data_IF_297795077988
#
_entry.id   IF_297795077988
#
_cell.length_a   1.000
_cell.length_b   1.000
_cell.length_c   1.000
_cell.angle_alpha   90.00
_cell.angle_beta   90.00
_cell.angle_gamma   90.00
#
_symmetry.space_group_name_H-M   'P 1'
#
loop_
_entity.id
_entity.type
_entity.pdbx_description
1 polymer ?
#
# COMPACT_ATOMS: atom_id res chain seq x y z
N UNK A 1 24.24 11.61 -16.75
CA UNK A 1 22.62 12.38 -16.34
C UNK A 1 22.33 13.62 -16.79
N UNK A 2 21.22 13.86 -17.73
CA UNK A 2 21.39 14.95 -18.73
C UNK A 2 20.51 15.79 -18.33
N UNK A 3 21.58 17.48 -18.34
CA UNK A 3 21.16 18.70 -17.97
C UNK A 3 19.59 18.79 -17.61
N UNK A 4 18.91 18.19 -18.25
CA UNK A 4 17.31 18.18 -18.26
C UNK A 4 16.67 17.75 -16.68
N UNK A 5 17.30 16.88 -16.43
CA UNK A 5 16.72 16.25 -14.95
C UNK A 5 17.06 17.35 -13.66
N UNK A 6 18.49 17.78 -13.77
CA UNK A 6 18.52 18.56 -12.90
C UNK A 6 17.99 20.45 -12.90
N UNK A 7 17.41 20.39 -13.58
CA UNK A 7 16.56 21.56 -14.31
C UNK A 7 15.18 21.26 -13.49
N UNK A 8 14.91 19.87 -13.87
CA UNK A 8 13.49 19.80 -13.21
C UNK A 8 13.36 19.93 -11.41
N UNK A 9 14.25 18.94 -11.31
CA UNK A 9 14.25 18.98 -9.69
C UNK A 9 14.39 20.23 -9.19
N UNK A 10 15.84 21.30 -9.34
CA UNK A 10 15.94 22.54 -9.20
C UNK A 10 14.14 23.38 -9.06
N UNK A 11 13.58 23.21 -10.82
CA UNK A 11 12.18 24.22 -10.35
C UNK A 11 11.13 23.32 -9.43
N UNK A 12 11.28 22.42 -8.71
CA UNK A 12 10.34 21.43 -8.12
C UNK A 12 10.68 22.38 -6.76
N UNK A 13 11.75 22.16 -6.27
CA UNK A 13 12.30 23.16 -5.24
C UNK A 13 11.83 24.33 -4.72
N UNK A 14 11.99 25.38 -5.89
CA UNK A 14 11.81 27.06 -5.69
C UNK A 14 10.14 27.07 -5.96
N UNK A 15 9.50 25.80 -6.39
CA UNK A 15 7.80 26.17 -6.35
C UNK A 15 7.24 26.02 -5.11
N UNK A 16 7.68 25.05 -3.97
CA UNK A 16 7.11 24.76 -2.91
C UNK A 16 6.96 25.83 -1.72
N UNK A 17 8.04 26.52 -1.90
CA UNK A 17 8.17 27.93 -1.12
C UNK A 17 7.34 29.19 -1.02
N UNK A 18 6.52 28.60 -2.08
CA UNK A 18 5.57 29.75 -2.53
C UNK A 18 4.16 29.83 -1.98
N UNK A 19 3.80 28.65 -2.09
CA UNK A 19 2.34 27.69 -1.69
C UNK A 19 1.29 28.41 -0.76
N UNK A 20 2.47 28.64 0.72
CA UNK A 20 1.96 28.27 2.26
C UNK A 20 0.82 30.16 2.56
N UNK A 21 0.94 30.65 2.18
CA UNK A 21 -0.43 31.71 2.13
C UNK A 21 -1.66 31.78 1.51
N UNK A 22 -2.94 30.90 1.81
CA UNK A 22 -3.71 31.39 1.80
C UNK A 22 -5.15 30.23 1.98
N UNK A 23 -6.21 30.02 3.50
CA UNK A 23 -6.92 29.14 3.75
C UNK A 23 -8.17 29.81 3.79
N UNK A 24 -8.61 29.71 2.39
CA UNK A 24 -10.06 29.56 2.04
C UNK A 24 -11.09 28.94 2.92
N UNK A 25 -12.29 28.68 3.00
CA UNK A 25 -13.38 27.23 2.84
C UNK A 25 -12.76 26.04 2.63
N UNK A 26 -12.51 25.22 3.23
CA UNK A 26 -11.67 23.83 3.27
C UNK A 26 -12.81 23.03 2.23
N UNK A 27 -13.01 23.10 1.88
CA UNK A 27 -13.78 21.98 0.49
C UNK A 27 -12.75 21.02 0.73
N UNK A 28 -12.47 19.78 1.46
CA UNK A 28 -11.70 18.30 1.56
C UNK A 28 -12.15 18.04 0.85
N UNK A 29 -11.39 17.28 -0.04
CA UNK A 29 -11.45 16.22 -1.16
C UNK A 29 -11.36 15.10 -0.05
N UNK A 30 -12.30 14.02 -0.09
CA UNK A 30 -12.20 12.73 0.92
C UNK A 30 -11.62 11.54 0.16
N UNK A 31 -10.82 10.87 0.98
CA UNK A 31 -10.16 9.61 0.12
C UNK A 31 -11.43 8.22 1.01
N UNK A 32 -11.61 7.20 0.01
CA UNK A 32 -12.24 6.00 0.57
C UNK A 32 -11.42 5.19 1.58
N UNK A 33 -10.31 5.09 0.76
CA UNK A 33 -9.22 4.65 1.47
C UNK A 33 -7.79 5.10 1.69
N UNK A 34 -6.95 4.24 2.28
CA UNK A 34 -5.08 4.18 1.45
C UNK A 34 -5.35 3.01 1.37
N UNK A 35 -3.93 3.15 0.60
CA UNK A 35 -3.87 1.77 -0.61
C UNK A 35 -2.55 1.65 -0.01
N UNK A 36 -2.03 0.28 0.36
CA UNK A 36 -0.69 -0.33 0.76
C UNK A 36 -0.28 -0.68 -0.85
N UNK A 37 0.90 -0.59 -1.34
CA UNK A 37 1.43 -2.08 -2.14
C UNK A 37 3.21 -2.40 -2.09
N UNK A 38 3.27 -3.10 -2.52
CA UNK A 38 4.74 -3.47 -2.73
C UNK A 38 5.33 -2.84 -3.74
N UNK A 39 7.11 -2.46 -3.74
CA UNK A 39 7.61 -1.36 -4.52
C UNK A 39 7.99 -2.39 -5.83
N UNK A 40 7.66 -3.53 -5.82
CA UNK A 40 7.96 -4.69 -6.95
C UNK A 40 7.41 -3.76 -8.38
N UNK A 41 8.41 -4.00 -9.34
CA UNK A 41 8.40 -3.05 -10.41
C UNK A 41 7.26 -3.30 -11.53
N UNK A 42 6.56 -4.41 -11.24
CA UNK A 42 6.04 -4.93 -12.07
C UNK A 42 4.51 -4.61 -11.62
N UNK A 43 4.04 -4.20 -10.59
CA UNK A 43 2.90 -4.03 -10.19
C UNK A 43 1.99 -2.19 -10.53
N UNK A 44 3.02 -1.28 -10.58
CA UNK A 44 2.09 -0.21 -10.48
C UNK A 44 1.65 0.43 -11.34
N UNK A 45 1.96 -0.73 -13.05
CA UNK A 45 0.56 0.22 -13.58
C UNK A 45 -0.27 -1.04 -13.83
N UNK A 46 -0.44 -1.80 -13.78
CA UNK A 46 -0.85 -2.97 -13.59
C UNK A 46 -2.16 -2.66 -12.22
N UNK A 47 -1.66 -2.65 -11.16
CA UNK A 47 -2.96 -1.72 -10.01
C UNK A 47 -3.24 -0.84 -10.17
N UNK A 48 -2.72 0.39 -10.45
CA UNK A 48 -3.29 1.52 -11.48
C UNK A 48 -4.97 0.88 -12.14
N UNK A 49 -4.45 0.53 -13.13
CA UNK A 49 -5.34 -0.17 -14.00
C UNK A 49 -6.56 -0.73 -13.57
N UNK A 50 -6.07 -1.59 -12.91
CA UNK A 50 -7.67 -2.45 -12.34
C UNK A 50 -8.48 -1.42 -10.89
N UNK A 51 -7.79 -0.52 -10.41
CA UNK A 51 -8.39 0.24 -9.68
C UNK A 51 -9.07 1.41 -10.31
N UNK A 52 -8.91 2.22 -11.46
CA UNK A 52 -9.35 2.53 -11.96
C UNK A 52 -10.75 2.06 -12.65
N UNK A 53 -10.48 0.59 -13.33
CA UNK A 53 -11.65 -0.06 -13.82
C UNK A 53 -12.89 -0.85 -12.60
N UNK A 54 -12.11 -1.06 -11.37
CA UNK A 54 -13.04 -1.90 -10.61
C UNK A 54 -13.70 -0.97 -9.87
N UNK A 55 -12.80 0.52 -9.65
CA UNK A 55 -12.94 1.31 -8.41
C UNK A 55 -13.38 2.65 -9.29
N UNK A 56 -14.31 2.86 -10.10
CA UNK A 56 -13.76 4.19 -11.34
C UNK A 56 -14.60 5.30 -10.48
N UNK A 57 -15.33 5.45 -9.66
CA UNK A 57 -15.68 6.71 -8.91
C UNK A 57 -14.80 6.89 -7.65
N UNK A 58 -13.78 5.69 -6.58
CA UNK A 58 -13.40 5.79 -5.57
C UNK A 58 -12.32 7.04 -5.67
N UNK A 59 -11.85 7.16 -5.04
CA UNK A 59 -10.75 8.23 -4.70
C UNK A 59 -9.71 7.54 -3.37
N UNK A 60 -8.46 7.46 -3.64
CA UNK A 60 -7.50 7.02 -2.36
C UNK A 60 -5.95 7.27 -2.46
N UNK A 61 -6.15 7.69 -1.10
CA UNK A 61 -4.24 7.67 -0.71
C UNK A 61 -3.44 6.42 -1.11
N UNK A 62 -2.07 6.84 -1.30
CA UNK A 62 -1.33 5.50 -1.49
C UNK A 62 -0.13 6.00 -0.94
N UNK A 63 0.54 4.72 -0.42
CA UNK A 63 2.01 4.50 -0.25
C UNK A 63 2.35 3.08 -0.24
N UNK A 64 3.59 3.09 -0.60
CA UNK A 64 4.24 1.97 -1.67
C UNK A 64 5.70 1.95 -0.77
N UNK A 65 5.53 -0.23 -0.09
CA UNK A 65 6.64 -0.18 1.04
C UNK A 65 7.24 -1.39 0.52
N UNK A 66 8.19 -1.98 0.43
CA UNK A 66 9.04 -2.99 0.17
C UNK A 66 7.99 -4.55 1.02
N UNK A 67 7.31 -5.63 0.26
CA UNK A 67 7.08 -6.41 0.67
C UNK A 67 5.33 -6.29 1.33
N UNK A 68 4.65 -4.62 1.30
CA UNK A 68 3.79 -4.19 1.32
C UNK A 68 3.28 -4.82 3.06
N UNK A 69 2.01 -5.99 3.40
CA UNK A 69 1.78 -6.37 4.57
C UNK A 69 3.20 -6.87 5.74
N UNK A 70 4.19 -7.29 5.03
CA UNK A 70 5.23 -7.31 5.14
C UNK A 70 5.91 -6.13 5.99
N UNK A 71 6.33 -4.97 5.45
CA UNK A 71 6.37 -3.62 6.28
C UNK A 71 6.21 -3.59 7.57
N UNK A 72 4.87 -4.18 7.58
CA UNK A 72 4.01 -3.68 8.96
C UNK A 72 4.40 -4.62 9.98
N UNK A 73 5.41 -5.96 9.54
CA UNK A 73 5.81 -6.69 10.61
C UNK A 73 6.98 -7.07 10.97
N UNK A 74 7.48 -5.97 12.01
CA UNK A 74 8.80 -6.06 12.72
C UNK A 74 9.74 -7.30 13.35
N UNK A 75 8.46 -8.17 13.31
CA UNK A 75 9.06 -9.19 14.27
C UNK A 75 9.85 -10.21 13.01
N UNK A 76 9.42 -10.12 11.77
CA UNK A 76 9.95 -10.61 10.58
C UNK A 76 11.14 -9.44 10.06
N UNK A 77 10.80 -8.58 9.55
CA UNK A 77 11.45 -7.21 8.87
C UNK A 77 12.96 -6.98 10.01
N UNK A 78 12.60 -6.89 11.35
CA UNK A 78 13.70 -6.07 12.52
C UNK A 78 13.34 -4.52 11.60
N UNK A 79 12.73 -4.26 11.40
CA UNK A 79 12.32 -2.69 10.62
C UNK A 79 11.28 -2.01 11.60
N UNK A 80 11.39 -1.84 13.00
CA UNK A 80 10.32 -1.22 13.39
C UNK A 80 9.59 0.31 12.88
N UNK A 81 10.75 1.40 11.83
CA UNK A 81 10.30 2.07 11.30
C UNK A 81 10.13 2.06 10.23
N UNK A 82 9.61 0.88 9.72
CA UNK A 82 8.70 0.96 8.31
C UNK A 82 7.48 1.08 8.99
N UNK A 83 6.95 0.08 10.07
CA UNK A 83 5.80 -0.06 10.26
C UNK A 83 5.14 1.00 10.85
N UNK A 84 6.06 1.62 12.24
CA UNK A 84 5.64 3.09 12.09
C UNK A 84 5.49 4.53 11.37
N UNK A 85 6.13 4.10 9.97
CA UNK A 85 6.21 5.01 9.13
C UNK A 85 4.69 5.04 8.37
N UNK A 86 4.17 3.96 8.15
CA UNK A 86 2.95 3.26 7.48
C UNK A 86 1.67 3.55 8.40
N UNK A 87 2.07 3.47 10.23
CA UNK A 87 1.05 3.76 10.80
C UNK A 87 0.66 5.43 11.34
N UNK A 88 1.79 6.06 10.49
CA UNK A 88 1.69 7.69 10.73
C UNK A 88 1.23 8.27 9.46
N UNK A 89 1.40 7.00 8.29
CA UNK A 89 0.50 7.52 7.36
C UNK A 89 -0.92 7.18 7.10
N UNK A 90 -1.48 6.11 7.83
CA UNK A 90 -3.14 6.47 7.85
C UNK A 90 -3.37 6.99 8.81
N UNK A 91 -2.68 7.51 9.99
CA UNK A 91 -3.09 8.83 10.78
C UNK A 91 -3.32 9.85 10.67
N UNK A 92 -1.88 10.19 9.18
CA UNK A 92 -2.50 11.25 8.69
C UNK A 92 -3.45 11.46 7.43
N UNK A 93 -3.75 10.25 6.80
CA UNK A 93 -4.97 10.00 5.71
C UNK A 93 -6.08 9.89 6.54
N UNK A 94 -6.79 9.71 7.44
CA UNK A 94 -7.34 9.74 8.65
C UNK A 94 -7.69 11.83 8.86
N UNK A 95 -6.49 12.39 8.92
CA UNK A 95 -6.93 13.69 9.54
C UNK A 95 -7.22 14.49 8.05
N UNK A 96 -6.28 14.17 7.32
CA UNK A 96 -6.21 15.07 6.25
C UNK A 96 -7.45 14.93 5.10
N UNK A 97 -7.86 13.41 4.60
CA UNK A 97 -8.25 12.63 3.87
C UNK A 97 -9.79 12.10 4.28
N UNK A 98 -9.92 12.01 5.48
CA UNK A 98 -11.30 11.24 6.63
C UNK A 98 -11.47 9.78 5.72
N UNK A 99 -10.32 9.04 5.23
CA UNK A 99 -10.50 7.63 5.07
C UNK A 99 -11.35 6.71 5.31
N UNK A 100 -11.85 6.15 4.98
CA UNK A 100 -12.79 5.01 5.35
C UNK A 100 -12.52 4.24 5.74
N UNK A 101 -11.00 3.41 5.32
CA UNK A 101 -10.34 2.30 5.27
C UNK A 101 -8.67 2.12 5.12
N UNK A 102 -8.76 1.03 4.97
CA UNK A 102 -7.22 0.76 4.37
C UNK A 102 -7.31 -0.75 4.06
N UNK A 103 -6.89 -0.74 2.22
CA UNK A 103 -5.97 -1.70 1.49
C UNK A 103 -4.95 -1.94 1.25
N UNK A 104 -4.83 -3.18 1.69
CA UNK A 104 -3.92 -3.53 1.45
C UNK A 104 -3.39 -4.84 0.32
N UNK A 105 -2.87 -4.48 -0.60
CA UNK A 105 -2.10 -5.04 -1.60
C UNK A 105 -0.68 -6.03 -1.86
N UNK A 106 -1.00 -7.06 -1.19
CA UNK A 106 0.58 -8.12 -1.27
C UNK A 106 0.03 -8.53 -2.60
N UNK A 107 1.39 -9.29 -3.30
CA UNK A 107 1.33 -9.98 -4.81
C UNK A 107 2.43 -11.19 -4.34
N UNK A 108 1.75 -12.69 -5.42
CA UNK A 108 2.79 -13.43 -5.09
C UNK A 108 3.99 -13.40 -5.73
N UNK A 109 5.18 -14.36 -5.21
CA UNK A 109 6.25 -14.02 -6.09
C UNK A 109 7.14 -12.65 -5.57
N UNK A 110 6.62 -12.53 -4.55
CA UNK A 110 7.05 -11.06 -3.44
C UNK A 110 8.88 -11.85 -2.93
N UNK A 111 9.83 -10.62 -3.77
CA UNK A 111 11.19 -10.63 -3.81
C UNK A 111 11.37 -10.49 -1.56
N UNK A 112 10.11 -9.28 -1.42
CA UNK A 112 10.71 -9.13 -0.01
C UNK A 112 10.66 -10.58 0.90
N UNK A 113 9.66 -11.48 0.69
CA UNK A 113 9.23 -11.95 1.49
C UNK A 113 10.44 -13.50 1.33
N UNK A 114 11.36 -13.50 0.44
CA UNK A 114 12.27 -14.32 -0.21
C UNK A 114 13.91 -13.03 0.80
N UNK A 115 13.87 -11.98 0.49
CA UNK A 115 14.61 -11.52 1.42
C UNK A 115 14.86 -11.52 2.93
N UNK A 116 13.59 -11.45 3.69
CA UNK A 116 13.39 -11.87 4.78
C UNK A 116 12.96 -13.46 5.69
N UNK A 117 13.32 -14.31 4.63
CA UNK A 117 13.27 -15.50 4.71
C UNK A 117 12.06 -16.09 5.14
N UNK A 118 10.63 -15.49 4.94
CA UNK A 118 9.79 -15.92 4.52
C UNK A 118 9.19 -17.12 3.32
N UNK A 119 9.83 -17.31 2.87
CA UNK A 119 9.43 -18.16 1.34
C UNK A 119 11.22 -18.51 0.97
N UNK A 120 11.21 -19.80 0.21
CA UNK A 120 12.21 -20.07 -0.52
C UNK A 120 11.64 -19.68 -2.28
N UNK A 121 12.69 -19.98 -3.07
CA UNK A 121 12.31 -19.80 -4.36
C UNK A 121 11.56 -21.17 -5.01
N UNK A 122 11.35 -22.44 -4.35
CA UNK A 122 10.74 -23.28 -4.50
C UNK A 122 9.20 -23.55 -3.51
N UNK A 123 8.58 -22.32 -2.96
CA UNK A 123 7.60 -22.34 -2.43
C UNK A 123 6.89 -20.96 -3.10
N UNK A 124 7.52 -20.33 -4.25
CA UNK A 124 6.80 -19.53 -4.73
C UNK A 124 5.55 -20.12 -5.73
N UNK A 125 4.36 -19.32 -5.88
CA UNK A 125 3.53 -20.18 -6.85
C UNK A 125 2.60 -21.29 -6.24
N UNK A 126 2.86 -21.28 -5.00
CA UNK A 126 2.75 -22.79 -4.33
C UNK A 126 1.58 -22.34 -2.75
N UNK A 127 0.81 -23.28 -2.32
CA UNK A 127 -0.01 -22.86 -1.39
C UNK A 127 0.66 -22.33 0.12
N UNK A 128 2.17 -22.80 0.16
CA UNK A 128 2.97 -22.87 1.34
C UNK A 128 2.54 -20.94 1.00
N UNK A 129 3.26 -20.51 -0.22
CA UNK A 129 3.45 -19.11 -0.15
C UNK A 129 1.76 -18.07 0.02
N UNK A 130 0.49 -18.88 -0.20
CA UNK A 130 -0.44 -18.25 -0.09
C UNK A 130 -0.67 -18.63 2.00
N UNK A 131 -0.02 -19.08 2.29
CA UNK A 131 -0.22 -19.19 3.74
C UNK A 131 0.55 -18.45 4.45
N UNK A 132 1.79 -17.84 3.92
CA UNK A 132 3.07 -17.09 4.61
C UNK A 132 1.96 -15.60 3.96
N UNK A 133 1.84 -15.37 3.30
CA UNK A 133 1.11 -14.10 2.91
C UNK A 133 -0.48 -14.38 3.88
N UNK A 134 -0.93 -15.03 3.94
CA UNK A 134 -2.29 -15.03 4.99
C UNK A 134 -1.69 -14.36 6.43
N UNK A 135 -0.82 -14.69 6.82
CA UNK A 135 -0.64 -14.96 7.94
C UNK A 135 0.38 -13.37 8.70
N UNK A 136 1.09 -12.89 7.52
CA UNK A 136 1.74 -11.54 7.86
C UNK A 136 0.28 -10.50 7.03
N UNK A 137 -1.06 -10.77 6.34
CA UNK A 137 -1.59 -10.14 6.31
C UNK A 137 -2.82 -9.93 8.07
N UNK A 138 -2.82 -11.20 8.41
CA UNK A 138 -3.32 -11.31 9.65
C UNK A 138 -2.70 -9.96 10.60
N UNK A 139 -1.36 -10.05 10.46
CA UNK A 139 -0.35 -9.12 11.61
C UNK A 139 -0.60 -8.02 11.34
N UNK A 140 -0.52 -7.92 9.85
CA UNK A 140 -0.33 -6.24 9.46
C UNK A 140 -1.91 -5.71 9.65
N UNK A 141 -3.28 -6.54 9.60
CA UNK A 141 -4.33 -5.99 9.34
C UNK A 141 -4.87 -5.60 11.09
N UNK A 142 -4.40 -6.96 11.77
CA UNK A 142 -4.42 -6.13 13.11
C UNK A 142 -4.12 -4.73 13.47
N UNK A 143 -2.71 -4.99 13.60
CA UNK A 143 -2.03 -3.36 13.78
C UNK A 143 -2.49 -2.65 13.09
N UNK A 144 -3.24 -2.80 11.79
CA UNK A 144 -3.57 -1.62 11.06
C UNK A 144 -5.09 -1.29 11.73
N UNK A 145 -5.56 -2.14 12.11
CA UNK A 145 -6.72 -1.67 12.44
C UNK A 145 -6.96 -1.31 14.18
N UNK A 146 -5.71 -1.77 14.91
CA UNK A 146 -5.18 -0.76 15.94
C UNK A 146 -5.57 0.71 16.24
N UNK A 147 -4.91 0.98 14.48
CA UNK A 147 -5.18 3.00 14.65
C UNK A 147 -6.30 3.57 14.53
N UNK A 148 -7.65 2.67 13.74
CA UNK A 148 -8.64 2.93 13.42
C UNK A 148 -9.28 3.39 15.19
N UNK A 149 -9.72 1.93 15.68
CA UNK A 149 -9.86 1.83 17.29
C UNK A 149 -8.92 3.06 18.17
N UNK A 150 -7.71 3.27 18.06
CA UNK A 150 -7.05 4.06 18.83
C UNK A 150 -7.70 5.69 18.35
N UNK A 151 -7.68 5.78 17.27
CA UNK A 151 -8.18 7.21 16.56
C UNK A 151 -10.13 7.60 16.95
N UNK A 152 -10.49 6.22 17.86
CA UNK A 152 -12.04 6.38 17.60
C UNK A 152 -12.62 6.74 16.37
N UNK A 153 -12.02 6.16 15.12
CA UNK A 153 -12.57 6.35 13.59
C UNK A 153 -12.92 5.00 13.18
N UNK A 154 -14.54 4.88 13.03
CA UNK A 154 -14.65 3.59 12.33
C UNK A 154 -14.02 3.38 11.16
N UNK A 155 -13.65 2.38 11.15
CA UNK A 155 -13.23 2.22 9.63
C UNK A 155 -12.75 0.33 9.32
N UNK A 156 -12.56 -0.13 8.02
CA UNK A 156 -12.09 -1.14 7.46
C UNK A 156 -10.85 -1.23 7.29
N UNK A 157 -10.09 -2.88 7.10
CA UNK A 157 -8.76 -3.03 6.51
C UNK A 157 -9.28 -3.92 6.27
N UNK A 158 -8.60 -4.23 4.72
CA UNK A 158 -8.96 -5.35 3.97
C UNK A 158 -7.08 -5.72 3.57
N UNK A 159 -6.69 -7.16 3.55
CA UNK A 159 -5.51 -7.53 2.96
C UNK A 159 -5.79 -8.86 1.60
N UNK A 160 -5.15 -8.03 0.42
CA UNK A 160 -5.62 -8.80 -0.67
C UNK A 160 -4.07 -9.34 -1.26
N UNK A 161 -4.47 -10.84 -1.64
CA UNK A 161 -3.25 -11.24 -2.64
C UNK A 161 -3.61 -11.08 -3.81
N UNK A 162 -2.54 -10.39 -4.77
CA UNK A 162 -2.43 -10.60 -6.07
C UNK A 162 -2.00 -11.52 -6.52
N UNK A 163 -2.20 -11.92 -8.28
CA UNK A 163 -1.59 -13.61 -8.44
C UNK A 163 -0.26 -12.32 -9.04
N UNK A 164 0.61 -13.29 -9.65
CA UNK A 164 1.60 -12.96 -10.14
C UNK A 164 1.94 -12.38 -11.71
N UNK A 165 2.12 -11.55 -11.75
CA UNK A 165 2.58 -10.72 -12.83
C UNK A 165 4.09 -11.14 -13.49
N UNK A 166 3.64 -11.96 -14.90
CA UNK A 166 4.89 -12.37 -15.82
C UNK A 166 5.07 -11.63 -16.62
N UNK A 167 4.24 -10.89 -17.13
CA UNK A 167 4.39 -10.44 -18.11
C UNK A 167 3.89 -8.86 -18.09
N UNK A 168 5.11 -7.57 -18.07
CA UNK A 168 4.76 -6.37 -17.50
C UNK A 168 4.27 -5.44 -18.46
N UNK A 169 3.74 -6.34 -19.71
CA UNK A 169 2.36 -4.98 -20.55
C UNK A 169 1.09 -5.71 -20.42
N UNK A 170 1.01 -6.89 -19.75
CA UNK A 170 -0.16 -6.92 -19.10
C UNK A 170 -1.06 -5.87 -18.66
N UNK A 171 -2.23 -5.57 -19.35
CA UNK A 171 -3.00 -4.54 -18.91
C UNK A 171 -3.98 -5.01 -17.85
N UNK A 172 -4.11 -6.68 -17.12
CA UNK A 172 -4.81 -6.95 -15.72
C UNK A 172 -3.99 -7.96 -15.45
N UNK A 173 -5.16 -8.34 -13.91
CA UNK A 173 -4.15 -9.47 -13.44
C UNK A 173 -5.04 -10.59 -14.03
N UNK A 174 -3.80 -11.84 -14.12
CA UNK A 174 -3.97 -13.55 -14.57
C UNK A 174 -5.46 -13.86 -14.40
N UNK A 175 -5.63 -13.25 -12.84
CA UNK A 175 -7.33 -13.92 -11.99
C UNK A 175 -7.45 -13.07 -11.31
N UNK A 176 -8.47 -12.67 -10.11
CA UNK A 176 -8.94 -11.96 -9.49
C UNK A 176 -8.11 -12.12 -7.99
N UNK A 177 -7.65 -10.82 -7.24
CA UNK A 177 -7.13 -10.71 -5.99
C UNK A 177 -7.39 -11.93 -5.03
N UNK A 178 -6.84 -12.34 -3.94
CA UNK A 178 -7.61 -13.50 -2.82
C UNK A 178 -7.46 -12.75 -1.89
N UNK A 179 -8.81 -12.48 -1.14
CA UNK A 179 -8.61 -11.73 -0.04
C UNK A 179 -8.10 -12.83 1.01
N UNK A 180 -7.47 -12.21 1.93
CA UNK A 180 -6.29 -13.01 2.79
C UNK A 180 -7.24 -12.59 4.32
N UNK A 181 -7.39 -11.32 4.52
CA UNK A 181 -8.25 -10.70 5.47
C UNK A 181 -9.01 -9.67 5.53
N UNK A 182 -9.93 -9.44 6.19
CA UNK A 182 -10.86 -8.70 6.46
C UNK A 182 -11.39 -8.42 7.79
N UNK A 183 -11.42 -6.97 8.68
CA UNK A 183 -11.90 -6.41 9.31
C UNK A 183 -12.61 -4.94 9.70
N UNK A 184 -13.53 -4.85 10.60
CA UNK A 184 -14.11 -3.44 10.74
C UNK A 184 -13.66 -3.37 12.39
N UNK A 185 -13.52 -2.10 12.35
CA UNK A 185 -14.04 -1.80 14.23
C UNK A 185 -15.42 -1.35 14.32
#
# INVERSE_FOLDING_TARGET
MTGHAKKMINSFHEGLAAKAETRALDVRVTAEWLMAMCIDCRYPHIVHEYMRREHPKEIYDQVVLAGASLALTDSYTQRDYWSKTFIEHIGLSIDLHNIGGVLILNHRTCGAFREFHLLTANEENTNVEVERHRHVAELAGELTLSVFRNKKHPGFVQVWLTPEVTDPAADDFTSEPLLLFEKST
#
